data_IF_156820246830
#
_entry.id   IF_156820246830
#
_cell.length_a   1.000
_cell.length_b   1.000
_cell.length_c   1.000
_cell.angle_alpha   90.00
_cell.angle_beta   90.00
_cell.angle_gamma   90.00
#
_symmetry.space_group_name_H-M   'P 1'
#
loop_
_entity.id
_entity.type
_entity.pdbx_description
1 polymer ?
#
# COMPACT_ATOMS: atom_id res chain seq x y z
N UNK A 1 22.05 45.37 11.15
CA UNK A 1 22.07 43.58 10.80
C UNK A 1 20.74 43.12 10.12
N UNK A 2 20.05 42.71 11.47
CA UNK A 2 18.78 42.00 11.72
C UNK A 2 17.53 42.72 11.25
N UNK A 3 17.55 44.32 11.95
CA UNK A 3 16.32 44.68 11.64
C UNK A 3 15.85 44.97 9.78
N UNK A 4 16.40 44.52 8.96
CA UNK A 4 16.50 45.00 7.82
C UNK A 4 15.18 43.82 7.43
N UNK A 5 14.52 43.89 6.56
CA UNK A 5 12.97 43.43 6.27
C UNK A 5 13.95 42.09 5.15
N UNK A 6 14.87 42.64 4.27
CA UNK A 6 15.43 41.72 3.38
C UNK A 6 16.36 40.76 3.84
N UNK A 7 17.31 41.58 4.86
CA UNK A 7 17.82 40.28 5.49
C UNK A 7 17.72 39.34 6.74
N UNK A 8 16.57 39.74 6.84
CA UNK A 8 15.34 38.73 7.92
C UNK A 8 14.97 37.82 7.24
N UNK A 9 14.58 37.98 6.08
CA UNK A 9 14.00 36.99 4.95
C UNK A 9 15.19 36.61 4.53
N UNK A 10 16.43 36.65 4.29
CA UNK A 10 17.21 35.66 3.80
C UNK A 10 17.55 34.84 5.13
N UNK A 11 17.85 35.26 6.43
CA UNK A 11 18.13 34.50 7.43
C UNK A 11 17.18 33.54 7.01
N UNK A 12 16.08 33.73 7.52
CA UNK A 12 14.54 32.82 7.48
C UNK A 12 14.79 31.92 6.03
N UNK A 13 14.88 32.00 4.90
CA UNK A 13 14.95 31.24 4.26
C UNK A 13 16.32 30.37 3.87
N UNK A 14 17.53 30.57 4.30
CA UNK A 14 18.46 30.26 4.53
C UNK A 14 18.51 28.78 6.02
N UNK A 15 17.65 29.20 6.66
CA UNK A 15 17.40 28.71 7.93
C UNK A 15 16.56 27.47 7.65
N UNK A 16 14.98 27.57 6.58
CA UNK A 16 14.76 26.40 5.96
C UNK A 16 15.20 25.72 5.18
N UNK A 17 16.00 25.89 4.62
CA UNK A 17 16.34 25.52 3.05
C UNK A 17 17.76 24.59 3.95
N UNK A 18 17.90 24.73 4.93
CA UNK A 18 19.22 24.06 5.15
C UNK A 18 18.83 22.68 6.14
N UNK A 19 17.82 23.27 6.81
CA UNK A 19 16.64 22.09 7.41
C UNK A 19 16.08 21.27 6.30
N UNK A 20 15.68 21.53 5.31
CA UNK A 20 15.34 20.85 3.91
C UNK A 20 16.11 20.25 3.81
N UNK A 21 17.43 20.41 3.27
CA UNK A 21 18.46 19.04 3.04
C UNK A 21 18.98 18.32 3.72
N UNK A 22 19.00 18.56 5.43
CA UNK A 22 19.32 17.86 6.16
C UNK A 22 18.09 16.33 6.60
N UNK A 23 16.68 17.15 6.40
CA UNK A 23 15.49 16.33 6.27
C UNK A 23 15.60 15.39 5.25
N UNK A 24 16.02 15.67 3.66
CA UNK A 24 15.99 15.07 2.71
C UNK A 24 17.02 14.23 2.73
N UNK A 25 18.25 14.52 3.18
CA UNK A 25 19.42 13.42 3.55
C UNK A 25 18.84 12.50 4.28
N UNK A 26 18.53 12.81 5.44
CA UNK A 26 17.80 11.63 6.38
C UNK A 26 16.64 10.92 5.97
N UNK A 27 16.02 11.70 5.08
CA UNK A 27 15.13 10.18 4.63
C UNK A 27 15.76 9.38 3.70
N UNK A 28 16.97 9.73 2.75
CA UNK A 28 17.45 9.00 1.58
C UNK A 28 18.41 8.03 2.15
N UNK A 29 18.82 8.19 3.61
CA UNK A 29 19.41 7.29 4.52
C UNK A 29 18.79 5.89 5.01
N UNK A 30 17.74 6.60 5.36
CA UNK A 30 16.32 5.85 6.34
C UNK A 30 15.64 4.67 5.24
N UNK A 31 15.47 5.69 3.73
CA UNK A 31 15.13 4.72 2.93
C UNK A 31 16.05 3.53 2.13
N UNK A 32 17.27 3.90 2.64
CA UNK A 32 18.59 2.53 1.86
C UNK A 32 18.00 1.64 2.95
N UNK A 33 17.91 2.11 3.95
CA UNK A 33 17.86 1.15 5.59
C UNK A 33 16.76 0.27 5.58
N UNK A 34 15.69 0.61 5.15
CA UNK A 34 14.11 0.30 4.41
C UNK A 34 14.29 -0.72 3.33
N UNK A 35 15.21 -0.37 2.56
CA UNK A 35 15.40 -1.24 1.44
C UNK A 35 15.82 -2.47 1.23
N UNK A 36 17.03 -2.36 2.38
CA UNK A 36 17.57 -3.54 3.00
C UNK A 36 16.63 -4.18 3.45
N UNK A 37 16.06 -3.99 4.73
CA UNK A 37 15.19 -5.00 5.91
C UNK A 37 14.06 -5.78 4.65
N UNK A 38 13.32 -4.70 3.80
CA UNK A 38 12.37 -5.25 2.66
C UNK A 38 12.94 -6.19 1.93
N UNK A 39 14.02 -6.25 0.91
CA UNK A 39 14.42 -7.06 0.88
C UNK A 39 14.64 -8.25 0.82
N UNK A 40 15.25 -8.47 2.89
CA UNK A 40 15.13 -9.40 3.41
C UNK A 40 13.88 -10.26 4.01
N UNK A 41 12.95 -9.43 4.62
CA UNK A 41 11.94 -9.77 5.18
C UNK A 41 10.56 -9.86 3.85
N UNK A 42 10.59 -9.10 2.65
CA UNK A 42 9.25 -9.92 2.25
C UNK A 42 9.83 -9.57 0.56
N UNK A 43 10.75 -10.67 0.06
CA UNK A 43 11.41 -10.64 -0.89
C UNK A 43 10.03 -10.67 -2.48
N UNK A 44 9.22 -12.01 -2.04
CA UNK A 44 7.99 -12.13 -2.68
C UNK A 44 7.20 -11.28 -3.24
N UNK A 45 7.46 -10.44 -2.18
CA UNK A 45 6.01 -9.20 -2.78
C UNK A 45 6.60 -8.19 -3.55
N UNK A 46 8.38 -8.23 -3.55
CA UNK A 46 8.77 -7.29 -4.44
C UNK A 46 9.23 -7.64 -6.03
N UNK A 47 9.12 -8.98 -6.26
CA UNK A 47 9.05 -10.02 -7.38
C UNK A 47 7.57 -9.71 -8.26
N UNK A 48 6.32 -9.39 -7.54
CA UNK A 48 5.01 -9.10 -7.77
C UNK A 48 4.57 -7.89 -8.98
N UNK A 49 4.13 -7.93 -9.76
CA UNK A 49 4.16 -6.79 -10.79
C UNK A 49 3.01 -5.33 -9.83
N UNK A 50 3.71 -4.77 -10.30
CA UNK A 50 3.62 -3.04 -9.88
C UNK A 50 3.48 -3.00 -8.37
N UNK A 51 3.94 -4.04 -7.62
CA UNK A 51 4.71 -3.69 -5.83
C UNK A 51 6.34 -3.18 -5.95
N UNK A 52 6.01 -1.93 -5.31
CA UNK A 52 7.43 -1.14 -5.03
C UNK A 52 7.80 -1.24 -3.68
N UNK A 53 8.57 -0.76 -3.38
CA UNK A 53 9.34 -0.59 -1.91
C UNK A 53 8.58 -0.21 -0.75
N UNK A 54 7.64 1.10 -1.19
CA UNK A 54 7.28 1.11 -0.28
C UNK A 54 5.81 0.60 -0.37
N UNK A 55 4.46 0.14 -1.05
CA UNK A 55 3.82 -0.78 -1.21
C UNK A 55 4.45 -2.05 -0.18
N UNK A 56 5.13 -2.45 -0.52
CA UNK A 56 5.88 -3.99 0.10
C UNK A 56 6.39 -3.59 1.60
N UNK A 57 6.49 -2.47 1.52
CA UNK A 57 6.78 -1.96 3.35
C UNK A 57 5.43 -1.72 3.77
N UNK A 58 4.34 -0.76 3.51
CA UNK A 58 3.22 -0.22 3.82
C UNK A 58 1.78 -1.66 4.22
N UNK A 59 1.97 -2.35 3.13
CA UNK A 59 1.26 -3.39 3.29
C UNK A 59 1.45 -4.67 4.36
N UNK A 60 2.87 -4.80 5.12
CA UNK A 60 3.26 -5.98 6.29
C UNK A 60 3.37 -4.75 7.28
N UNK A 61 3.61 -3.38 7.38
CA UNK A 61 2.90 -2.90 8.20
C UNK A 61 1.71 -2.71 8.82
N UNK A 62 1.00 -2.40 7.96
CA UNK A 62 -0.53 -2.56 8.15
C UNK A 62 -0.93 -4.24 9.05
N UNK A 63 -0.41 -5.24 7.88
CA UNK A 63 -1.02 -6.38 8.26
C UNK A 63 -0.32 -6.45 10.15
N UNK A 64 0.80 -6.10 10.40
CA UNK A 64 1.16 -6.02 12.16
C UNK A 64 1.81 -7.64 12.22
N UNK A 65 2.85 -7.46 12.69
CA UNK A 65 3.31 -9.10 13.28
C UNK A 65 2.59 -9.84 14.10
N UNK A 66 1.27 -9.75 14.31
CA UNK A 66 0.34 -10.46 15.43
C UNK A 66 -0.18 -11.74 14.13
N UNK A 67 -0.32 -13.08 14.01
CA UNK A 67 -0.84 -13.65 13.42
C UNK A 67 -2.10 -14.35 13.84
N UNK A 68 -2.14 -14.10 14.78
CA UNK A 68 -3.64 -14.57 15.42
C UNK A 68 -4.97 -13.41 14.97
N UNK A 69 -4.44 -11.90 14.73
CA UNK A 69 -4.99 -10.37 14.63
C UNK A 69 -5.73 -10.98 12.87
N UNK A 70 -4.87 -11.82 12.06
CA UNK A 70 -5.22 -11.67 10.90
C UNK A 70 -6.02 -13.05 10.54
N UNK A 71 -6.91 -13.13 10.83
CA UNK A 71 -7.84 -14.89 10.63
C UNK A 71 -8.56 -15.33 9.25
N UNK A 72 -8.10 -14.35 8.11
CA UNK A 72 -8.71 -14.37 6.99
C UNK A 72 -8.18 -12.87 5.94
N UNK A 73 -8.64 -13.73 4.97
CA UNK A 73 -8.51 -12.47 3.94
C UNK A 73 -9.35 -10.99 3.84
N UNK A 74 -10.54 -11.67 4.39
CA UNK A 74 -11.51 -10.56 4.62
C UNK A 74 -10.87 -9.80 5.67
N UNK A 75 -10.28 -10.46 6.57
CA UNK A 75 -9.80 -9.41 7.82
C UNK A 75 -9.10 -7.96 7.27
N UNK A 76 -7.94 -8.94 5.98
CA UNK A 76 -6.75 -7.88 6.14
C UNK A 76 -6.98 -6.68 5.02
N UNK A 77 -8.60 -7.46 3.59
CA UNK A 77 -9.21 -6.49 3.02
C UNK A 77 -10.21 -5.53 3.67
N UNK A 78 -10.49 -5.45 4.82
CA UNK A 78 -11.15 -4.38 5.74
C UNK A 78 -10.13 -3.62 6.68
N UNK A 79 -8.78 -4.01 7.16
CA UNK A 79 -8.32 -3.50 7.48
C UNK A 79 -7.44 -2.57 6.32
N UNK A 80 -7.29 -3.24 4.81
CA UNK A 80 -6.95 -2.18 3.99
C UNK A 80 -7.59 -1.11 3.25
N UNK A 81 -8.96 -1.21 4.07
CA UNK A 81 -10.25 -0.10 3.68
C UNK A 81 -10.42 -0.81 1.91
N UNK A 82 -10.37 -1.97 1.27
CA UNK A 82 -10.43 -2.38 0.06
C UNK A 82 -12.02 -3.41 0.22
N UNK A 83 -12.31 -3.75 1.34
CA UNK A 83 -13.68 -4.36 1.68
C UNK A 83 -14.25 -3.95 0.92
N UNK A 84 -16.18 -4.89 0.62
CA UNK A 84 -16.85 -4.14 -0.07
C UNK A 84 -17.83 -3.87 0.79
N UNK A 85 -18.33 -2.43 0.62
CA UNK A 85 -19.33 -2.07 1.65
C UNK A 85 -20.62 -1.84 0.70
N UNK A 86 -21.63 -2.29 0.94
CA UNK A 86 -22.98 -2.01 0.86
C UNK A 86 -23.02 -0.54 0.35
N UNK A 87 -23.66 -0.38 -0.38
CA UNK A 87 -23.88 1.23 -0.59
C UNK A 87 -25.45 1.31 -1.67
N UNK A 88 -25.79 0.54 -1.09
CA UNK A 88 -27.36 0.43 -1.79
C UNK A 88 -28.88 0.38 -0.97
N UNK A 89 -29.99 0.86 -1.21
CA UNK A 89 -31.22 0.30 -0.31
C UNK A 89 -32.48 -0.29 -1.05
N UNK A 90 -31.86 -0.80 -2.20
CA UNK A 90 -32.90 -1.22 -3.09
C UNK A 90 -32.90 -2.66 -3.71
N UNK A 91 -33.06 -2.62 -5.16
CA UNK A 91 -32.42 -3.71 -5.91
C UNK A 91 -31.35 -3.56 -6.71
N UNK A 92 -31.05 -2.79 -6.70
CA UNK A 92 -29.40 -2.48 -7.27
C UNK A 92 -28.44 -3.34 -6.04
N UNK A 93 -27.64 -3.89 -6.07
CA UNK A 93 -26.63 -4.73 -5.98
C UNK A 93 -25.23 -3.53 -5.78
N UNK A 94 -24.91 -2.22 -5.08
CA UNK A 94 -23.74 -1.49 -5.71
C UNK A 94 -22.76 -1.54 -3.88
N UNK A 95 -21.66 -1.17 -4.23
CA UNK A 95 -20.53 -1.42 -3.51
C UNK A 95 -19.94 -0.18 -3.17
N UNK A 96 -19.95 0.82 -2.00
CA UNK A 96 -19.04 1.73 -1.94
C UNK A 96 -17.07 1.68 -1.72
N UNK A 97 -16.92 2.67 -1.09
CA UNK A 97 -15.49 2.89 -0.75
C UNK A 97 -15.65 2.12 0.85
N UNK A 98 -14.68 1.87 1.60
CA UNK A 98 -14.72 1.33 2.82
C UNK A 98 -13.81 2.51 3.05
N UNK A 99 -14.28 3.24 4.07
CA UNK A 99 -13.58 4.89 4.76
C UNK A 99 -12.84 4.34 5.95
N UNK A 100 -13.23 3.23 6.68
CA UNK A 100 -13.13 2.67 8.11
C UNK A 100 -11.26 1.81 8.08
N UNK A 101 -10.86 1.50 7.15
CA UNK A 101 -9.57 0.90 6.92
C UNK A 101 -8.25 2.04 7.06
N UNK A 102 -6.97 1.09 6.66
CA UNK A 102 -5.74 2.25 6.67
C UNK A 102 -5.79 2.65 5.46
N UNK A 103 -5.67 4.51 5.03
CA UNK A 103 -5.43 5.13 3.94
C UNK A 103 -3.94 4.88 3.06
N UNK A 104 -3.17 4.83 4.00
CA UNK A 104 -1.80 4.51 3.55
C UNK A 104 -1.87 2.83 2.94
N UNK A 105 -2.12 1.65 3.39
CA UNK A 105 -2.42 0.85 2.66
C UNK A 105 -3.32 0.58 1.53
N UNK A 106 -4.71 1.05 1.60
CA UNK A 106 -5.63 1.64 1.08
C UNK A 106 -5.06 2.16 -0.87
N UNK A 107 -4.13 3.52 -0.05
CA UNK A 107 -2.74 4.00 -1.26
C UNK A 107 -2.33 2.92 -1.77
N UNK A 108 -1.17 2.69 -1.25
CA UNK A 108 -0.31 1.64 -1.64
C UNK A 108 -1.06 0.63 -2.71
N UNK A 109 -2.11 -0.11 -2.18
CA UNK A 109 -2.86 -0.93 -3.22
C UNK A 109 -3.67 -0.30 -4.78
N UNK A 110 -3.91 0.73 -4.51
CA UNK A 110 -4.14 1.63 -5.12
C UNK A 110 -2.83 2.02 -6.58
N UNK A 111 -2.16 2.24 -6.11
CA UNK A 111 -0.81 2.50 -7.00
C UNK A 111 -0.77 1.00 -7.95
N UNK A 112 -0.76 0.00 -6.82
CA UNK A 112 -0.11 -1.49 -7.31
C UNK A 112 -1.70 -1.63 -8.29
N UNK A 113 -2.46 -1.04 -8.59
CA UNK A 113 -3.47 -1.58 -9.77
C UNK A 113 -3.97 -1.15 -10.54
N UNK A 114 -3.23 0.42 -10.62
CA UNK A 114 -2.63 1.40 -11.35
C UNK A 114 -1.43 0.58 -12.22
N UNK A 115 -0.61 0.40 -11.73
CA UNK A 115 0.34 -0.31 -12.39
C UNK A 115 0.64 -1.52 -13.14
N UNK A 116 -0.41 -2.34 -12.16
CA UNK A 116 -0.82 -3.68 -13.00
C UNK A 116 -1.81 -3.42 -14.08
N UNK A 117 -3.05 -2.73 -13.97
CA UNK A 117 -3.78 -2.24 -15.49
C UNK A 117 -2.69 -1.32 -16.36
N UNK A 118 -1.24 -0.89 -16.26
CA UNK A 118 -0.38 -0.81 -17.43
C UNK A 118 0.19 -1.29 -17.70
N UNK A 119 1.01 -2.58 -16.59
CA UNK A 119 1.81 -3.59 -16.91
C UNK A 119 1.14 -5.43 -17.21
N UNK A 120 0.02 -5.38 -16.31
CA UNK A 120 -0.03 -6.65 -16.68
C UNK A 120 -1.55 -7.22 -17.79
N UNK A 121 -1.51 -7.96 -18.10
CA UNK A 121 -2.21 -8.32 -19.23
C UNK A 121 -3.48 -9.15 -18.87
N UNK A 122 -2.64 -10.11 -17.96
CA UNK A 122 -4.05 -10.33 -16.87
C UNK A 122 -4.92 -9.75 -16.57
N UNK A 123 -4.34 -8.71 -15.59
CA UNK A 123 -4.95 -7.82 -14.91
C UNK A 123 -6.13 -6.96 -15.67
N UNK A 124 -5.27 -6.51 -16.90
CA UNK A 124 -6.18 -6.06 -17.96
C UNK A 124 -7.74 -6.46 -18.47
N UNK A 125 -7.45 -7.64 -18.80
CA UNK A 125 -8.44 -8.88 -19.11
C UNK A 125 -8.96 -8.90 -18.18
N UNK A 126 -8.92 -9.01 -16.85
CA UNK A 126 -10.05 -9.06 -15.79
C UNK A 126 -10.81 -7.90 -16.10
N UNK A 127 -9.90 -6.27 -16.19
CA UNK A 127 -10.58 -5.42 -15.98
C UNK A 127 -11.88 -4.86 -17.13
N UNK A 128 -11.34 -5.08 -18.18
CA UNK A 128 -12.07 -5.71 -19.43
C UNK A 128 -13.42 -5.75 -19.18
N UNK A 129 -13.19 -7.52 -18.96
CA UNK A 129 -14.28 -8.22 -18.00
C UNK A 129 -14.84 -7.65 -17.37
N UNK A 130 -14.26 -6.96 -16.52
CA UNK A 130 -15.78 -6.36 -15.66
C UNK A 130 -16.03 -5.01 -15.95
N UNK A 131 -15.25 -4.02 -17.31
CA UNK A 131 -16.36 -3.62 -17.69
C UNK A 131 -17.06 -3.88 -18.97
N UNK A 132 -17.08 -4.98 -19.05
CA UNK A 132 -18.14 -5.46 -20.17
C UNK A 132 -19.61 -6.31 -19.41
N UNK A 133 -19.38 -6.68 -18.30
CA UNK A 133 -20.34 -6.96 -17.41
C UNK A 133 -20.88 -6.30 -16.72
N UNK A 134 -21.11 -4.51 -17.17
CA UNK A 134 -21.57 -3.22 -16.43
C UNK A 134 -21.12 -3.02 -15.27
N UNK A 135 -20.18 -3.31 -14.96
CA UNK A 135 -19.31 -2.74 -13.80
C UNK A 135 -18.79 -0.54 -14.79
N UNK A 136 -18.87 0.01 -13.51
CA UNK A 136 -18.29 1.26 -13.51
C UNK A 136 -16.73 0.92 -13.86
N UNK A 137 -15.75 2.14 -14.58
CA UNK A 137 -14.50 2.16 -14.13
C UNK A 137 -14.02 2.05 -12.48
N UNK A 138 -14.59 2.45 -11.47
CA UNK A 138 -14.14 2.19 -10.78
C UNK A 138 -14.83 1.56 -9.70
N UNK A 139 -16.00 1.09 -10.18
CA UNK A 139 -16.40 -0.77 -9.41
C UNK A 139 -15.04 -1.73 -9.92
N UNK A 140 -14.60 -1.32 -11.21
CA UNK A 140 -13.87 -2.63 -11.94
C UNK A 140 -12.46 -2.43 -10.93
N UNK A 141 -11.80 -1.21 -10.90
CA UNK A 141 -11.16 -1.05 -9.98
C UNK A 141 -11.17 -1.20 -8.20
N UNK A 142 -12.61 -1.31 -7.92
CA UNK A 142 -12.48 -1.72 -6.51
C UNK A 142 -12.20 -3.27 -6.52
N UNK A 143 -13.19 -3.84 -7.22
CA UNK A 143 -12.85 -5.20 -7.49
C UNK A 143 -11.21 -5.98 -7.74
N UNK A 144 -10.41 -4.77 -8.84
CA UNK A 144 -9.53 -4.89 -8.50
C UNK A 144 -8.71 -5.43 -7.39
N UNK A 145 -8.82 -3.73 -6.69
CA UNK A 145 -7.78 -3.89 -5.05
C UNK A 145 -8.60 -4.88 -4.08
N UNK A 146 -9.29 -5.37 -4.23
CA UNK A 146 -9.98 -6.74 -3.65
C UNK A 146 -8.80 -8.02 -3.68
N UNK A 147 -8.87 -7.93 -4.96
CA UNK A 147 -7.90 -9.52 -5.79
C UNK A 147 -6.59 -8.90 -5.39
N UNK A 148 -6.07 -7.88 -5.67
CA UNK A 148 -4.70 -7.41 -4.75
C UNK A 148 -4.20 -8.02 -3.51
N UNK A 149 -5.42 -7.37 -2.85
CA UNK A 149 -5.07 -7.41 -1.19
C UNK A 149 -5.52 -9.22 -0.55
N UNK A 150 -5.77 -9.78 -1.36
CA UNK A 150 -5.73 -11.12 -1.42
C UNK A 150 -4.51 -12.25 -1.66
N UNK A 151 -3.88 -11.84 -2.77
CA UNK A 151 -2.71 -12.16 -3.65
C UNK A 151 -1.71 -11.53 -1.95
N UNK A 152 -1.78 -10.47 -1.60
CA UNK A 152 -1.03 -10.11 -0.89
C UNK A 152 -0.90 -10.74 0.22
N UNK A 153 -1.85 -10.60 0.97
CA UNK A 153 -2.29 -11.64 2.35
C UNK A 153 -2.00 -12.92 2.20
N UNK A 154 -2.11 -13.74 1.12
CA UNK A 154 -1.21 -14.91 0.60
C UNK A 154 0.85 -14.93 1.05
N UNK A 155 0.88 -14.16 0.46
CA UNK A 155 2.36 -13.82 0.32
C UNK A 155 2.87 -13.81 2.01
N UNK A 156 2.27 -12.36 2.29
CA UNK A 156 2.37 -12.15 3.63
C UNK A 156 2.48 -13.31 4.61
N UNK A 157 0.97 -14.10 5.10
CA UNK A 157 0.69 -15.06 5.72
C UNK A 157 1.89 -16.65 5.53
N UNK A 158 2.17 -16.71 4.29
CA UNK A 158 2.97 -17.58 4.13
C UNK A 158 4.43 -17.01 4.40
N UNK A 159 4.83 -15.84 4.61
CA UNK A 159 5.92 -15.36 4.88
C UNK A 159 6.49 -15.67 6.56
N UNK A 160 5.35 -15.00 6.73
CA UNK A 160 4.96 -15.32 8.34
C UNK A 160 5.57 -16.81 8.96
N UNK A 161 4.65 -17.18 8.35
CA UNK A 161 4.65 -18.65 8.74
C UNK A 161 5.86 -19.67 8.81
N UNK A 162 6.37 -19.18 7.26
CA UNK A 162 8.36 -19.38 7.10
C UNK A 162 8.99 -18.85 8.71
N UNK A 163 9.09 -17.52 8.30
CA UNK A 163 10.18 -17.12 9.55
C UNK A 163 9.84 -17.61 11.26
N UNK A 164 8.12 -17.29 11.37
CA UNK A 164 8.24 -18.48 12.83
C UNK A 164 8.60 -19.84 13.06
N UNK A 165 8.57 -20.57 12.06
CA UNK A 165 8.69 -22.02 11.85
C UNK A 165 10.72 -22.06 11.76
N UNK A 166 11.18 -21.18 11.55
CA UNK A 166 12.60 -21.00 11.59
C UNK A 166 13.14 -20.74 13.04
N UNK A 167 12.24 -19.57 13.52
CA UNK A 167 12.60 -19.40 14.91
C UNK A 167 12.10 -20.35 15.75
N UNK A 168 11.42 -21.05 15.47
CA UNK A 168 11.01 -22.34 16.62
C UNK A 168 12.25 -23.84 16.29
N UNK A 169 12.93 -23.50 15.45
CA UNK A 169 13.54 -24.68 15.23
C UNK A 169 15.30 -23.98 15.31
N UNK A 170 15.33 -22.85 16.05
CA UNK A 170 16.85 -22.47 16.34
C UNK A 170 16.47 -22.84 17.57
#
# INVERSE_FOLDING_TARGET
>A
AYREVEAAYRISLKSLARRYLELHDEIADLDDMIEAIVKDLAPELLEQTAIGLNSATQLPLTAGDNPERLKSEASFAALCGVSPVPASSGKTVRHGLNRGGDRAANSAIHIIAIGRLRLDPCTQAYFAKRITLGNSKLEAIRSLKRYIAREVFGIIMRRQKQINQTQIAT
#
